data_IF_711421939034
#
_entry.id   IF_711421939034
#
_cell.length_a   1.000
_cell.length_b   1.000
_cell.length_c   1.000
_cell.angle_alpha   90.00
_cell.angle_beta   90.00
_cell.angle_gamma   90.00
#
_symmetry.space_group_name_H-M   'P 1'
#
loop_
_entity.id
_entity.type
_entity.pdbx_description
1 polymer ?
#
# COMPACT_ATOMS: atom_id res chain seq x y z
N UNK A 1 -14.93 4.23 -7.20
CA UNK A 1 -15.53 2.87 -6.76
C UNK A 1 -15.99 2.27 -8.71
N UNK A 2 -17.23 2.09 -8.71
CA UNK A 2 -18.09 1.65 -9.88
C UNK A 2 -16.92 2.09 -11.22
N UNK A 3 -16.56 3.69 -11.54
CA UNK A 3 -16.26 3.54 -12.31
C UNK A 3 -14.59 2.83 -12.97
N UNK A 4 -14.03 2.19 -11.69
CA UNK A 4 -12.55 1.95 -11.52
C UNK A 4 -13.14 0.53 -11.18
N UNK A 5 -14.21 -0.10 -11.14
CA UNK A 5 -14.09 -1.46 -11.14
C UNK A 5 -14.32 -2.43 -12.38
N UNK A 6 -13.65 -3.29 -12.51
CA UNK A 6 -13.63 -4.10 -13.86
C UNK A 6 -14.42 -5.27 -14.22
N UNK A 7 -15.44 -5.43 -13.12
CA UNK A 7 -16.46 -6.47 -13.25
C UNK A 7 -17.59 -6.09 -13.29
N UNK A 8 -19.08 -6.85 -13.29
CA UNK A 8 -20.09 -6.39 -13.60
C UNK A 8 -20.84 -5.96 -12.35
N UNK A 9 -20.89 -6.80 -11.16
CA UNK A 9 -21.03 -6.25 -10.04
C UNK A 9 -20.03 -5.66 -9.23
N UNK A 10 -20.54 -4.70 -8.03
CA UNK A 10 -19.37 -4.29 -6.85
C UNK A 10 -20.14 -4.41 -5.64
N UNK A 11 -19.24 -4.67 -4.65
CA UNK A 11 -19.64 -4.67 -3.44
C UNK A 11 -18.75 -3.83 -2.51
N UNK A 12 -18.96 -3.35 -1.19
CA UNK A 12 -17.82 -3.06 -0.37
C UNK A 12 -17.68 -4.35 0.73
N UNK A 13 -16.56 -4.93 0.51
CA UNK A 13 -16.01 -5.90 1.91
C UNK A 13 -15.65 -5.23 2.95
N UNK A 14 -14.86 -4.22 3.12
CA UNK A 14 -14.31 -3.01 4.06
C UNK A 14 -13.94 -2.52 3.61
N UNK A 15 -13.70 -1.16 4.15
CA UNK A 15 -13.00 0.00 4.21
C UNK A 15 -12.43 0.63 5.38
N UNK A 16 -11.50 1.46 5.36
CA UNK A 16 -10.89 2.04 6.47
C UNK A 16 -10.28 3.43 6.39
N UNK A 17 -10.54 4.21 7.48
CA UNK A 17 -9.91 5.74 7.10
C UNK A 17 -8.45 5.61 7.31
N UNK A 18 -8.00 6.37 6.76
CA UNK A 18 -6.15 6.32 7.20
C UNK A 18 -6.29 8.25 7.00
N UNK A 19 -5.57 8.46 8.73
CA UNK A 19 -4.94 9.76 8.84
C UNK A 19 -3.46 9.76 8.84
N UNK A 20 -2.91 8.52 9.24
CA UNK A 20 -1.85 8.25 9.27
C UNK A 20 -0.81 7.07 9.25
N UNK A 21 0.20 7.28 8.40
CA UNK A 21 0.94 6.23 8.31
C UNK A 21 2.53 6.32 8.60
N UNK A 22 3.49 5.44 9.08
CA UNK A 22 4.66 5.49 10.22
C UNK A 22 4.50 6.44 10.88
N UNK A 23 5.30 7.59 11.08
CA UNK A 23 5.09 8.82 11.73
C UNK A 23 4.76 10.05 11.27
N UNK A 24 3.83 9.71 9.99
CA UNK A 24 3.24 11.07 9.11
C UNK A 24 1.91 10.95 9.24
N UNK A 25 1.49 11.97 9.39
CA UNK A 25 -0.27 12.84 9.37
C UNK A 25 -0.17 12.79 8.20
N UNK A 26 -1.33 12.00 7.26
CA UNK A 26 -2.13 12.15 5.96
C UNK A 26 -2.85 13.46 5.77
N UNK A 27 -3.02 14.52 5.37
CA UNK A 27 -4.20 15.22 4.97
C UNK A 27 -4.09 15.64 3.48
N UNK A 28 -5.81 15.77 3.02
CA UNK A 28 -5.58 16.29 1.91
C UNK A 28 -6.27 17.36 1.46
N UNK A 29 -5.48 17.74 0.56
CA UNK A 29 -5.27 19.38 -0.21
C UNK A 29 -5.84 19.40 -1.52
N UNK A 30 -6.40 20.63 -2.12
CA UNK A 30 -6.60 20.77 -3.62
C UNK A 30 -5.61 21.53 -4.09
N UNK A 31 -4.12 21.60 -3.44
CA UNK A 31 -2.83 22.09 -4.13
C UNK A 31 -1.63 20.96 -4.05
N UNK A 32 -1.00 21.02 -5.04
CA UNK A 32 -0.31 19.74 -5.16
C UNK A 32 1.03 19.80 -3.46
N UNK A 33 1.50 18.63 -3.47
CA UNK A 33 2.58 18.85 -2.14
C UNK A 33 4.20 18.72 -2.55
N UNK A 34 4.79 19.98 -2.06
CA UNK A 34 5.64 20.50 -2.23
C UNK A 34 6.66 19.43 -1.42
N UNK A 35 6.09 18.43 -0.85
CA UNK A 35 6.78 17.00 -0.06
C UNK A 35 7.54 16.16 -0.92
N UNK A 36 9.12 16.39 -0.46
CA UNK A 36 9.87 15.59 -0.73
C UNK A 36 9.55 13.63 -0.73
N UNK A 37 8.81 13.15 0.34
CA UNK A 37 8.16 12.43 0.74
C UNK A 37 6.45 11.86 -0.06
N UNK A 38 5.94 10.76 -0.43
CA UNK A 38 5.03 10.32 -1.27
C UNK A 38 4.45 9.11 -0.08
N UNK A 39 3.57 8.77 -0.18
CA UNK A 39 2.89 7.79 0.25
C UNK A 39 2.56 6.36 -0.34
N UNK A 40 2.94 5.34 -0.21
CA UNK A 40 3.08 3.78 -0.97
C UNK A 40 2.16 3.26 -0.24
N UNK A 41 1.43 2.56 -1.44
CA UNK A 41 0.31 0.94 -0.93
C UNK A 41 1.16 0.05 -1.51
N UNK A 42 1.86 -0.84 -0.34
CA UNK A 42 2.91 -2.01 -0.81
C UNK A 42 2.19 -3.05 -0.39
N UNK A 43 2.04 -4.05 -1.04
CA UNK A 43 1.59 -6.08 -1.25
C UNK A 43 2.93 -6.55 -0.75
N UNK A 44 3.11 -6.72 0.01
CA UNK A 44 4.36 -8.10 0.09
C UNK A 44 3.48 -9.49 0.73
N UNK A 45 4.16 -9.80 -0.65
CA UNK A 45 4.01 -11.51 -0.89
C UNK A 45 4.81 -12.46 0.14
N UNK A 46 5.01 -13.77 0.57
CA UNK A 46 5.83 -14.59 0.97
C UNK A 46 5.29 -16.18 1.08
N UNK A 47 6.03 -17.15 2.12
CA UNK A 47 5.57 -18.56 2.17
C UNK A 47 6.14 -19.05 3.41
N UNK A 48 5.44 -19.29 4.19
CA UNK A 48 5.73 -20.25 5.35
C UNK A 48 5.28 -21.94 5.23
N UNK A 49 6.39 -22.41 6.02
CA UNK A 49 6.94 -23.94 5.42
C UNK A 49 5.37 -24.91 6.16
N UNK A 50 4.49 -24.20 6.87
CA UNK A 50 3.20 -24.61 7.46
C UNK A 50 2.33 -24.75 6.56
N UNK A 51 2.22 -23.90 5.79
CA UNK A 51 1.10 -23.63 4.78
C UNK A 51 1.29 -23.78 3.21
N UNK A 52 0.85 -24.08 2.31
CA UNK A 52 0.71 -24.31 1.00
C UNK A 52 0.17 -23.16 0.18
N UNK A 53 -1.00 -22.46 0.72
CA UNK A 53 -0.84 -20.85 0.21
C UNK A 53 0.04 -20.21 0.74
N UNK A 54 0.21 -18.79 -0.57
CA UNK A 54 0.63 -17.66 -0.39
C UNK A 54 0.06 -16.50 0.58
N UNK A 55 1.24 -16.20 1.23
CA UNK A 55 0.27 -15.38 2.09
C UNK A 55 0.84 -13.62 1.83
N UNK A 56 -0.31 -12.57 2.23
CA UNK A 56 0.38 -11.63 1.54
C UNK A 56 -0.39 -10.31 2.75
N UNK A 57 0.73 -9.55 3.40
CA UNK A 57 0.41 -8.35 3.96
C UNK A 57 0.53 -7.20 3.14
N UNK A 58 -0.72 -6.36 3.48
CA UNK A 58 -0.76 -5.13 2.99
C UNK A 58 -0.72 -3.54 3.77
N UNK A 59 0.40 -2.48 3.35
CA UNK A 59 0.70 -1.49 4.32
C UNK A 59 0.66 -0.30 3.37
N UNK A 60 0.89 0.83 4.46
CA UNK A 60 0.65 1.94 3.66
C UNK A 60 2.26 2.39 4.42
N UNK A 61 3.45 3.37 3.36
CA UNK A 61 4.35 3.51 3.69
C UNK A 61 5.11 4.78 3.53
N UNK A 62 5.39 5.48 4.09
CA UNK A 62 5.79 6.91 3.73
C UNK A 62 7.41 6.57 3.04
N UNK A 63 7.55 6.95 1.90
CA UNK A 63 9.22 7.19 1.45
C UNK A 63 9.74 8.29 0.63
N UNK A 64 10.72 8.77 0.57
CA UNK A 64 11.15 9.52 -0.68
C UNK A 64 10.90 9.20 -2.42
N UNK A 65 11.21 7.86 -2.19
CA UNK A 65 11.22 6.97 -3.42
C UNK A 65 10.08 5.39 -3.48
N UNK A 66 9.94 5.13 -4.26
CA UNK A 66 9.29 3.64 -4.22
C UNK A 66 10.16 2.43 -3.48
N UNK A 67 11.52 2.75 -3.68
CA UNK A 67 12.43 1.79 -3.26
C UNK A 67 12.78 1.93 -1.97
N UNK A 68 12.57 3.02 -1.41
CA UNK A 68 12.83 3.44 -0.36
C UNK A 68 11.51 2.81 0.73
N UNK A 69 10.21 3.03 0.09
CA UNK A 69 9.37 2.45 0.82
C UNK A 69 9.07 1.12 0.72
N UNK A 70 9.75 0.29 -0.33
CA UNK A 70 9.87 -1.23 -0.62
C UNK A 70 10.67 -1.67 0.71
N UNK A 71 11.35 -0.95 1.12
CA UNK A 71 12.99 -1.57 1.75
C UNK A 71 11.96 -1.87 3.32
N UNK A 72 11.36 -0.60 3.46
CA UNK A 72 10.16 -0.44 5.02
C UNK A 72 9.62 -1.42 4.85
N UNK A 73 8.60 -1.62 4.04
CA UNK A 73 7.84 -2.89 4.24
C UNK A 73 8.33 -4.59 4.11
N UNK A 74 9.24 -4.46 3.27
CA UNK A 74 9.73 -5.69 3.71
C UNK A 74 10.58 -5.82 4.81
N UNK A 75 10.80 -4.82 5.62
CA UNK A 75 11.53 -5.03 7.18
C UNK A 75 10.16 -5.29 8.40
N UNK A 76 9.25 -4.61 8.05
CA UNK A 76 7.84 -4.59 8.68
C UNK A 76 6.95 -5.68 8.34
N UNK A 77 7.06 -5.73 7.29
CA UNK A 77 5.81 -7.08 7.28
C UNK A 77 6.03 -8.63 6.72
N UNK A 78 5.48 -9.53 6.77
CA UNK A 78 5.63 -11.06 6.65
C UNK A 78 7.39 -11.50 6.73
N UNK A 79 7.88 -10.84 8.26
CA UNK A 79 9.22 -10.74 8.44
C UNK A 79 9.63 -12.28 8.46
N UNK A 80 8.97 -13.41 9.27
CA UNK A 80 9.31 -14.91 9.41
C UNK A 80 8.99 -15.48 8.20
N UNK A 81 8.76 -15.25 6.84
CA UNK A 81 8.33 -15.76 5.76
C UNK A 81 9.60 -15.85 5.13
N UNK A 82 9.28 -16.70 4.09
CA UNK A 82 10.13 -17.17 3.66
C UNK A 82 9.87 -16.41 2.05
N UNK A 83 10.95 -16.34 1.22
CA UNK A 83 11.13 -15.95 -0.37
C UNK A 83 9.80 -14.41 -0.12
N UNK A 84 10.22 -13.62 0.72
CA UNK A 84 9.60 -12.81 0.81
C UNK A 84 9.76 -11.71 -0.49
N UNK A 85 8.67 -11.61 -1.12
CA UNK A 85 8.87 -10.77 -2.82
C UNK A 85 7.80 -9.64 -2.78
N UNK A 86 7.55 -9.04 -3.92
CA UNK A 86 6.68 -7.66 -3.98
C UNK A 86 5.65 -8.28 -5.39
N UNK A 87 4.60 -8.26 -4.98
CA UNK A 87 3.27 -8.83 -6.19
C UNK A 87 3.85 -7.37 -7.24
N UNK A 88 2.85 -6.27 -6.38
CA UNK A 88 2.77 -4.89 -7.06
C UNK A 88 2.75 -3.47 -6.18
N UNK A 89 3.47 -2.50 -6.60
CA UNK A 89 3.78 -1.58 -5.95
C UNK A 89 2.96 -0.53 -7.18
N UNK A 90 2.02 0.52 -6.14
CA UNK A 90 1.78 1.29 -7.04
C UNK A 90 1.53 2.81 -6.11
N UNK A 91 2.00 3.15 -6.68
CA UNK A 91 2.35 5.16 -6.69
C UNK A 91 0.67 5.41 -5.81
N UNK A 92 1.09 6.00 -4.86
CA UNK A 92 -0.45 6.35 -4.48
C UNK A 92 -0.13 7.77 -4.62
N UNK A 93 0.12 8.78 -5.32
CA UNK A 93 0.27 9.91 -5.58
C UNK A 93 -0.51 10.59 -4.94
N UNK A 94 -0.22 11.87 -3.67
CA UNK A 94 -0.93 12.76 -2.98
C UNK A 94 -1.94 13.40 -4.35
N UNK A 95 -3.17 13.60 -4.17
CA UNK A 95 -3.75 13.68 -5.38
C UNK A 95 -4.67 12.74 -6.42
N UNK A 96 -5.14 11.77 -5.59
CA UNK A 96 -6.10 11.12 -7.24
C UNK A 96 -7.27 12.26 -6.66
N UNK A 97 -7.33 12.74 -7.92
CA UNK A 97 -8.80 13.33 -8.13
C UNK A 97 -9.53 12.26 -8.39
N UNK A 98 -10.68 12.14 -7.56
CA UNK A 98 -11.88 11.61 -7.17
C UNK A 98 -13.00 12.34 -8.52
N UNK A 99 -13.28 11.56 -9.41
CA UNK A 99 -14.04 11.94 -10.24
C UNK A 99 -15.47 10.47 -9.89
#
# INVERSE_FOLDING_TARGET
MRKAWFGDKVYIDSYAVINWANEFRIKLSGEPSSNKYSLYFVNVGGYQLTTLAELYEIDLFVGRSAAEAKQKAIKALLVDSQCQHKDNLKDVDDCILLE
#
